data_IF_072338241747
#
_entry.id   IF_072338241747
#
_cell.length_a   1.000
_cell.length_b   1.000
_cell.length_c   1.000
_cell.angle_alpha   90.00
_cell.angle_beta   90.00
_cell.angle_gamma   90.00
#
_symmetry.space_group_name_H-M   'P 1'
#
loop_
_entity.id
_entity.type
_entity.pdbx_description
1 polymer ?
#
# COMPACT_ATOMS: atom_id res chain seq x y z
N UNK A 1 33.76 24.11 40.07
CA UNK A 1 32.76 22.69 39.56
C UNK A 1 32.51 23.75 38.08
N UNK A 2 33.15 23.31 36.92
CA UNK A 2 31.97 23.67 35.74
C UNK A 2 31.11 22.07 35.36
N UNK A 3 29.68 22.88 35.08
CA UNK A 3 28.49 21.98 34.73
C UNK A 3 29.02 21.64 33.45
N UNK A 4 29.40 20.24 32.73
CA UNK A 4 29.01 19.72 31.49
C UNK A 4 28.02 19.96 31.22
N UNK A 5 27.50 20.50 31.01
CA UNK A 5 26.15 20.23 29.65
C UNK A 5 26.24 19.64 28.85
N UNK A 6 26.50 18.34 28.09
CA UNK A 6 26.51 16.98 27.46
C UNK A 6 25.05 16.87 26.77
N UNK A 7 24.24 17.52 26.61
CA UNK A 7 23.02 16.81 26.27
C UNK A 7 23.49 16.75 24.35
N UNK A 8 24.34 15.74 24.23
CA UNK A 8 24.09 14.96 23.37
C UNK A 8 22.68 14.46 23.23
N UNK A 9 22.05 15.17 22.07
CA UNK A 9 20.84 14.66 21.96
C UNK A 9 20.58 12.65 21.80
N UNK A 10 19.76 12.37 22.68
CA UNK A 10 19.98 11.04 22.57
C UNK A 10 19.07 10.39 21.10
N UNK A 11 20.13 9.92 20.56
CA UNK A 11 19.56 9.26 19.94
C UNK A 11 19.06 7.71 19.92
N UNK A 12 17.14 7.63 19.82
CA UNK A 12 16.78 6.27 20.40
C UNK A 12 16.59 5.52 18.48
N UNK A 13 16.89 3.89 19.02
CA UNK A 13 17.01 3.17 17.74
C UNK A 13 15.25 2.71 17.26
N UNK A 14 15.05 2.52 15.98
CA UNK A 14 13.33 2.15 15.82
C UNK A 14 13.60 0.80 14.94
N UNK A 15 13.10 0.27 15.31
CA UNK A 15 13.37 -1.15 14.27
C UNK A 15 11.62 -1.62 13.93
N UNK A 16 11.60 -1.89 12.67
CA UNK A 16 10.16 -2.33 12.23
C UNK A 16 10.50 -3.34 10.86
N UNK A 17 9.45 -4.64 10.67
CA UNK A 17 9.04 -4.87 10.06
C UNK A 17 8.29 -4.83 8.95
N UNK A 18 8.57 -4.96 7.57
CA UNK A 18 7.78 -4.55 6.89
C UNK A 18 8.03 -5.43 5.65
N UNK A 19 6.86 -5.29 4.51
CA UNK A 19 7.03 -6.35 3.48
C UNK A 19 8.05 -5.97 2.27
N UNK A 20 8.73 -6.69 1.52
CA UNK A 20 10.06 -6.95 1.22
C UNK A 20 10.10 -5.66 -0.30
N UNK A 21 8.64 -5.89 -1.07
CA UNK A 21 8.27 -5.28 -1.64
C UNK A 21 8.02 -3.68 -1.77
N UNK A 22 7.09 -3.61 -0.95
CA UNK A 22 6.97 -2.68 -0.08
C UNK A 22 8.46 -1.69 0.34
N UNK A 23 8.89 -2.12 0.86
CA UNK A 23 10.65 -1.38 1.48
C UNK A 23 11.00 -1.34 0.08
N UNK A 24 11.51 -2.04 -0.61
CA UNK A 24 12.33 -1.36 -2.35
C UNK A 24 11.83 -0.31 -2.89
N UNK A 25 9.70 -0.36 -2.75
CA UNK A 25 9.26 0.59 -4.07
C UNK A 25 9.25 1.57 -3.14
N UNK A 26 9.26 1.68 -1.78
CA UNK A 26 9.21 3.06 -1.31
C UNK A 26 10.55 3.25 -1.10
N UNK A 27 11.74 2.60 -0.66
CA UNK A 27 13.49 3.48 -1.08
C UNK A 27 13.29 4.07 -2.52
N UNK A 28 13.10 3.00 -3.68
CA UNK A 28 12.70 3.99 -5.41
C UNK A 28 12.39 5.47 -5.23
N UNK A 29 10.91 5.02 -4.42
CA UNK A 29 10.04 6.25 -4.82
C UNK A 29 11.08 7.50 -3.75
N UNK A 30 11.60 7.35 -2.83
CA UNK A 30 11.76 8.70 -2.02
C UNK A 30 13.49 8.78 -2.73
N UNK A 31 14.19 7.91 -2.87
CA UNK A 31 15.50 8.03 -4.21
C UNK A 31 15.64 9.38 -5.27
N UNK A 32 14.29 8.97 -5.63
CA UNK A 32 13.92 9.69 -7.08
C UNK A 32 13.41 11.11 -6.34
N UNK A 33 13.08 11.10 -5.01
CA UNK A 33 12.98 12.59 -3.97
C UNK A 33 14.10 13.38 -3.75
N UNK A 34 14.61 12.62 -3.83
CA UNK A 34 16.54 12.61 -2.84
C UNK A 34 16.18 12.39 -1.39
N UNK A 35 15.66 11.91 -1.18
CA UNK A 35 15.19 11.53 0.80
C UNK A 35 15.74 9.82 0.70
N UNK A 36 16.28 10.01 1.91
CA UNK A 36 16.18 8.37 2.49
C UNK A 36 15.10 8.38 3.27
N UNK A 37 15.00 6.76 3.50
CA UNK A 37 14.08 6.35 4.41
C UNK A 37 14.05 7.10 6.02
N UNK A 38 15.34 7.15 6.18
CA UNK A 38 15.74 7.70 7.66
C UNK A 38 14.94 9.25 7.28
N UNK A 39 15.53 10.29 6.61
CA UNK A 39 14.74 11.07 6.50
C UNK A 39 12.96 11.73 6.78
N UNK A 40 12.77 10.54 6.01
CA UNK A 40 11.05 10.47 5.36
C UNK A 40 10.11 9.84 7.07
N UNK A 41 10.69 9.30 7.84
CA UNK A 41 10.72 8.49 8.70
C UNK A 41 10.60 9.84 9.86
N UNK A 42 11.62 10.89 9.77
CA UNK A 42 12.05 11.43 10.88
C UNK A 42 10.77 12.60 10.38
N UNK A 43 11.33 13.54 8.97
CA UNK A 43 9.59 14.26 8.97
C UNK A 43 8.40 13.73 9.28
N UNK A 44 7.62 12.60 9.07
CA UNK A 44 6.76 11.55 9.70
C UNK A 44 6.61 12.25 11.05
N UNK A 45 7.36 11.54 11.79
CA UNK A 45 7.41 12.34 13.37
C UNK A 45 7.49 13.66 14.02
N UNK A 46 8.34 14.48 12.66
CA UNK A 46 8.12 15.68 13.35
C UNK A 46 6.77 16.20 12.98
N UNK A 47 6.61 15.97 12.03
CA UNK A 47 4.67 15.93 11.72
C UNK A 47 3.59 15.68 12.46
N UNK A 48 3.79 14.66 13.01
CA UNK A 48 2.87 13.61 13.96
C UNK A 48 2.90 15.01 15.00
N UNK A 49 4.44 14.98 15.68
CA UNK A 49 4.69 16.21 16.77
C UNK A 49 3.70 17.50 16.53
N UNK A 50 3.89 17.90 15.58
CA UNK A 50 3.55 19.17 15.46
C UNK A 50 2.44 19.61 15.01
N UNK A 51 1.31 18.57 14.63
CA UNK A 51 -0.09 18.38 14.43
C UNK A 51 -1.07 17.96 15.27
N UNK A 52 -0.43 17.13 16.01
CA UNK A 52 -0.91 16.28 17.24
C UNK A 52 -1.78 15.33 16.68
N UNK A 53 -1.60 14.90 15.26
CA UNK A 53 -2.42 14.16 14.30
C UNK A 53 -1.24 13.26 13.11
N UNK A 54 -1.68 12.38 12.68
CA UNK A 54 -1.35 11.52 11.66
C UNK A 54 -1.34 12.42 10.58
N UNK A 55 -0.28 12.69 9.51
CA UNK A 55 -0.22 13.54 8.63
C UNK A 55 -0.54 12.49 7.25
N UNK A 56 -1.35 12.00 7.23
CA UNK A 56 -1.78 10.93 5.88
C UNK A 56 -3.33 10.84 5.64
N UNK A 57 -4.36 10.80 5.16
CA UNK A 57 -5.41 10.46 5.31
C UNK A 57 -6.11 9.26 5.52
N UNK A 58 -5.98 8.60 6.51
CA UNK A 58 -6.41 7.31 7.00
C UNK A 58 -7.79 7.38 5.80
N UNK A 59 -8.53 7.26 5.65
CA UNK A 59 -9.46 7.18 4.80
C UNK A 59 -9.40 6.44 3.37
N UNK A 60 -9.84 5.47 2.33
CA UNK A 60 -9.37 5.51 1.40
C UNK A 60 -9.87 6.31 0.61
N UNK A 61 -9.37 6.55 -0.53
CA UNK A 61 -9.92 7.48 -1.36
C UNK A 61 -10.72 6.52 -2.17
N UNK A 62 -11.56 7.42 -2.99
CA UNK A 62 -13.08 6.54 -3.68
C UNK A 62 -12.32 5.55 -4.71
N UNK A 63 -11.19 6.14 -5.52
CA UNK A 63 -10.46 4.93 -6.19
C UNK A 63 -9.94 3.85 -5.67
N UNK A 64 -9.73 3.73 -4.56
CA UNK A 64 -9.01 2.58 -3.69
C UNK A 64 -10.77 1.58 -3.52
N UNK A 65 -11.13 2.81 -2.73
CA UNK A 65 -12.66 1.90 -2.61
C UNK A 65 -13.59 1.19 -3.75
N UNK A 66 -13.39 2.12 -4.82
CA UNK A 66 -13.70 1.43 -6.19
C UNK A 66 -12.90 0.31 -6.61
N UNK A 67 -11.64 0.26 -6.42
CA UNK A 67 -10.84 -0.96 -6.36
C UNK A 67 -11.05 -2.30 -5.77
N UNK A 68 -10.92 -1.89 -4.40
CA UNK A 68 -11.59 -2.91 -3.30
C UNK A 68 -12.80 -3.26 -3.76
N UNK A 69 -13.78 -2.54 -4.08
CA UNK A 69 -15.23 -3.08 -4.48
C UNK A 69 -15.30 -4.25 -5.61
N UNK A 70 -14.24 -4.11 -6.84
CA UNK A 70 -14.31 -4.62 -8.06
C UNK A 70 -13.85 -6.09 -7.42
N UNK A 71 -12.57 -5.88 -6.73
CA UNK A 71 -11.64 -6.86 -6.60
C UNK A 71 -12.73 -8.31 -5.64
N UNK A 72 -13.58 -7.44 -4.87
CA UNK A 72 -14.22 -8.04 -4.00
C UNK A 72 -15.46 -8.78 -4.32
N UNK A 73 -16.15 -8.08 -5.57
CA UNK A 73 -16.78 -8.62 -6.48
C UNK A 73 -16.21 -9.38 -7.36
N UNK A 74 -15.19 -9.56 -7.85
CA UNK A 74 -14.65 -10.43 -8.21
C UNK A 74 -14.44 -11.87 -8.17
N UNK A 75 -14.11 -11.70 -7.01
CA UNK A 75 -13.93 -12.95 -6.19
C UNK A 75 -14.91 -13.89 -6.05
N UNK A 76 -16.31 -13.00 -5.66
CA UNK A 76 -17.94 -13.77 -6.11
C UNK A 76 -18.28 -14.36 -7.07
N UNK A 77 -18.00 -13.91 -8.38
CA UNK A 77 -18.15 -14.19 -9.97
C UNK A 77 -18.26 -15.62 -9.87
N UNK A 78 -19.53 -16.02 -10.13
CA UNK A 78 -19.07 -17.79 -10.28
C UNK A 78 -18.41 -17.86 -12.10
N UNK A 79 -16.96 -18.09 -11.80
CA UNK A 79 -16.27 -17.86 -12.94
C UNK A 79 -16.35 -19.66 -13.34
N UNK A 80 -16.70 -19.39 -14.68
CA UNK A 80 -16.87 -21.08 -14.95
C UNK A 80 -15.20 -20.89 -15.76
N UNK A 81 -14.05 -22.14 -15.45
CA UNK A 81 -13.01 -22.08 -16.02
C UNK A 81 -13.58 -23.50 -16.79
N UNK A 82 -13.43 -22.57 -18.40
CA UNK A 82 -13.08 -23.82 -19.89
C UNK A 82 -12.36 -23.86 -19.75
N UNK A 83 -11.91 -25.34 -20.21
CA UNK A 83 -10.44 -25.95 -20.34
C UNK A 83 -10.58 -26.75 -21.48
N UNK A 84 -11.14 -26.75 -22.02
CA UNK A 84 -11.46 -27.52 -23.44
C UNK A 84 -11.76 -26.60 -25.39
N UNK A 85 -11.46 -26.98 -26.01
CA UNK A 85 -12.04 -26.37 -27.30
C UNK A 85 -13.54 -26.65 -27.31
N UNK A 86 -14.21 -27.80 -26.83
CA UNK A 86 -15.45 -28.31 -27.14
C UNK A 86 -15.93 -27.64 -26.20
N UNK A 87 -15.85 -27.63 -25.07
CA UNK A 87 -16.68 -26.89 -23.48
C UNK A 87 -16.48 -25.39 -24.02
N UNK A 88 -15.69 -24.47 -25.03
CA UNK A 88 -15.32 -23.55 -24.87
C UNK A 88 -16.42 -23.41 -26.38
N UNK A 89 -16.30 -24.06 -27.58
CA UNK A 89 -17.63 -24.17 -28.42
C UNK A 89 -18.63 -24.12 -27.74
N UNK A 90 -19.16 -24.93 -26.86
CA UNK A 90 -20.50 -25.45 -26.24
C UNK A 90 -21.02 -23.87 -25.36
N UNK A 91 -20.19 -23.54 -25.03
CA UNK A 91 -20.91 -22.06 -24.45
C UNK A 91 -20.80 -20.73 -25.26
N UNK A 92 -20.11 -20.65 -26.23
CA UNK A 92 -20.46 -19.53 -27.35
C UNK A 92 -21.71 -20.02 -27.92
N UNK A 93 -22.12 -21.11 -27.98
CA UNK A 93 -23.42 -21.23 -28.65
C UNK A 93 -24.79 -21.46 -27.85
N UNK A 94 -24.54 -21.15 -26.58
CA UNK A 94 -25.66 -21.18 -25.32
C UNK A 94 -26.10 -19.82 -25.48
N UNK A 95 -25.36 -18.81 -25.70
CA UNK A 95 -26.90 -17.90 -25.84
C UNK A 95 -27.37 -17.60 -26.73
N UNK A 96 -27.50 -18.57 -27.90
CA UNK A 96 -28.26 -18.32 -29.13
C UNK A 96 -29.58 -19.04 -29.33
N UNK A 97 -29.90 -19.68 -27.84
CA UNK A 97 -31.05 -20.41 -28.10
C UNK A 97 -32.76 -19.54 -26.81
N UNK A 98 -32.34 -18.23 -27.06
CA UNK A 98 -33.40 -17.74 -26.25
C UNK A 98 -33.97 -16.91 -27.54
N UNK A 99 -34.65 -17.15 -28.06
CA UNK A 99 -35.99 -16.73 -28.87
C UNK A 99 -37.48 -16.69 -28.47
#
# INVERSE_FOLDING_TARGET
>A
MMEKQNDSTKKARIQIQVDQNLKNNAEEVLNNLGMTPTSAITMLFKRIVATDSYPVNLTLTERERAGNELLNTIDKLPVHKITSKEEALKWLDSDSEDE
#
